data_IF_808250007899
#
_entry.id   IF_808250007899
#
_cell.length_a   1.000
_cell.length_b   1.000
_cell.length_c   1.000
_cell.angle_alpha   90.00
_cell.angle_beta   90.00
_cell.angle_gamma   90.00
#
_symmetry.space_group_name_H-M   'P 1'
#
loop_
_entity.id
_entity.type
_entity.pdbx_description
1 polymer ?
#
# COMPACT_ATOMS: atom_id res chain seq x y z
N UNK A 1 -6.03 -1.65 20.80
CA UNK A 1 -5.70 -3.28 20.56
C UNK A 1 -5.69 -3.82 19.21
N UNK A 2 -4.96 -4.62 18.78
CA UNK A 2 -4.97 -5.67 17.47
C UNK A 2 -6.06 -6.21 18.09
N UNK A 3 -6.91 -6.31 16.69
CA UNK A 3 -7.91 -7.15 16.58
C UNK A 3 -7.59 -8.06 15.54
N UNK A 4 -7.22 -8.24 14.69
CA UNK A 4 -6.71 -9.16 13.35
C UNK A 4 -5.94 -10.17 13.98
N UNK A 5 -6.09 -11.52 13.64
CA UNK A 5 -5.59 -12.53 14.07
C UNK A 5 -5.30 -13.68 13.02
N UNK A 6 -4.61 -14.65 12.98
CA UNK A 6 -4.10 -15.82 12.51
C UNK A 6 -4.30 -16.77 13.21
N UNK A 7 -5.58 -17.56 12.58
CA UNK A 7 -5.83 -18.72 13.38
C UNK A 7 -5.32 -19.75 12.78
N UNK A 8 -4.89 -21.20 13.13
CA UNK A 8 -4.30 -22.09 12.92
C UNK A 8 -4.63 -23.13 13.21
N UNK A 9 -4.99 -24.04 12.79
CA UNK A 9 -5.88 -25.64 13.08
C UNK A 9 -4.82 -26.74 12.68
N UNK A 10 -4.32 -27.52 13.50
CA UNK A 10 -3.43 -28.94 12.96
C UNK A 10 -4.79 -30.18 13.23
N UNK A 11 -4.33 -31.49 13.12
CA UNK A 11 -5.14 -32.72 12.48
C UNK A 11 -4.97 -33.61 11.68
N UNK A 12 -5.60 -34.90 12.00
CA UNK A 12 -5.97 -35.65 10.71
C UNK A 12 -7.18 -35.22 9.84
N UNK A 13 -7.10 -34.78 8.54
CA UNK A 13 -8.02 -34.47 8.06
C UNK A 13 -8.35 -35.04 6.57
N UNK A 14 -9.12 -34.66 6.68
CA UNK A 14 -9.89 -34.49 5.00
C UNK A 14 -9.90 -33.45 4.39
N UNK A 15 -9.25 -33.24 3.55
CA UNK A 15 -9.37 -31.55 2.18
C UNK A 15 -9.76 -31.79 1.25
N UNK A 16 -10.88 -31.03 0.91
CA UNK A 16 -11.55 -31.18 -0.32
C UNK A 16 -11.40 -29.93 -0.82
N UNK A 17 -10.56 -29.64 -1.94
CA UNK A 17 -10.89 -28.50 -2.77
C UNK A 17 -11.54 -28.58 -4.31
N UNK A 18 -12.54 -28.12 -4.60
CA UNK A 18 -13.50 -28.03 -5.79
C UNK A 18 -13.55 -26.40 -5.72
N UNK A 19 -13.16 -26.77 -7.81
CA UNK A 19 -13.17 -25.88 -8.50
C UNK A 19 -14.14 -26.01 -9.98
N UNK A 20 -12.98 -25.98 -10.95
CA UNK A 20 -13.52 -26.69 -12.27
C UNK A 20 -13.61 -28.65 -12.01
N UNK A 21 -12.40 -28.88 -11.21
CA UNK A 21 -12.43 -30.07 -10.50
C UNK A 21 -12.50 -30.43 -9.80
N UNK A 22 -12.45 -31.66 -9.14
CA UNK A 22 -12.74 -32.02 -7.36
C UNK A 22 -11.62 -32.50 -6.75
N UNK A 23 -10.26 -32.24 -5.98
CA UNK A 23 -9.56 -33.11 -5.43
C UNK A 23 -9.60 -33.28 -3.81
N UNK A 24 -9.32 -34.36 -3.62
CA UNK A 24 -9.32 -34.84 -2.44
C UNK A 24 -8.09 -35.30 -1.86
N UNK A 25 -8.07 -35.03 -0.54
CA UNK A 25 -6.41 -35.21 0.15
C UNK A 25 -7.24 -36.03 1.26
N UNK A 26 -5.97 -36.30 2.31
CA UNK A 26 -6.02 -36.95 3.62
C UNK A 26 -4.82 -37.21 4.04
N UNK A 27 -4.26 -36.59 5.09
CA UNK A 27 -3.69 -36.25 5.77
C UNK A 27 -3.02 -35.71 7.39
N UNK A 28 -2.25 -35.91 8.24
CA UNK A 28 -2.22 -34.76 9.41
C UNK A 28 -1.61 -33.76 8.82
N UNK A 29 -2.36 -32.65 8.67
CA UNK A 29 -1.96 -31.41 7.99
C UNK A 29 -1.85 -30.05 9.14
N UNK A 30 -1.27 -28.82 8.34
CA UNK A 30 -1.55 -27.77 9.29
C UNK A 30 -2.61 -26.77 8.95
N UNK A 31 -3.63 -26.34 8.90
CA UNK A 31 -3.98 -25.30 8.10
C UNK A 31 -3.96 -23.92 8.78
N UNK A 32 -3.45 -23.22 7.74
CA UNK A 32 -3.68 -21.59 8.30
C UNK A 32 -4.97 -20.36 7.59
N UNK A 33 -5.58 -19.79 8.67
CA UNK A 33 -6.42 -18.77 7.95
C UNK A 33 -6.34 -17.16 8.48
N UNK A 34 -5.67 -16.71 7.58
CA UNK A 34 -5.35 -15.18 7.72
C UNK A 34 -6.55 -13.69 7.35
N UNK A 35 -6.11 -13.35 8.12
CA UNK A 35 -7.42 -11.84 8.62
C UNK A 35 -8.01 -11.64 7.35
N UNK A 36 -7.75 -11.55 5.95
CA UNK A 36 -7.68 -11.66 4.82
C UNK A 36 -9.02 -12.80 4.35
N UNK A 37 -9.25 -13.84 5.10
CA UNK A 37 -10.04 -14.84 5.04
C UNK A 37 -9.13 -15.44 3.45
N UNK A 38 -7.68 -15.69 3.24
CA UNK A 38 -6.49 -16.20 3.25
C UNK A 38 -6.89 -17.60 3.68
N UNK A 39 -7.63 -18.92 3.29
CA UNK A 39 -6.75 -20.37 4.09
C UNK A 39 -5.39 -21.09 3.15
N UNK A 40 -4.53 -21.35 4.23
CA UNK A 40 -3.54 -22.11 3.31
C UNK A 40 -3.59 -23.36 4.00
N UNK A 41 -3.94 -24.64 3.74
CA UNK A 41 -3.66 -25.75 3.75
C UNK A 41 -1.92 -26.55 3.46
N UNK A 42 -1.34 -26.52 4.43
CA UNK A 42 0.48 -27.45 4.29
C UNK A 42 0.08 -28.97 5.15
N UNK A 43 0.89 -29.56 4.34
CA UNK A 43 1.39 -30.88 5.33
C UNK A 43 2.80 -30.87 5.33
N UNK A 44 3.49 -32.39 5.14
CA UNK A 44 4.88 -32.39 5.70
C UNK A 44 5.66 -32.15 4.41
N UNK A 45 5.59 -32.29 3.49
CA UNK A 45 6.11 -31.91 1.70
C UNK A 45 6.01 -31.05 1.06
N UNK A 46 7.07 -30.52 0.27
CA UNK A 46 6.97 -29.33 -0.42
C UNK A 46 6.93 -28.06 0.24
N UNK A 47 7.40 -27.25 -0.48
CA UNK A 47 7.37 -25.45 -0.24
C UNK A 47 5.68 -24.77 -0.24
N UNK A 48 4.81 -25.28 -1.00
CA UNK A 48 3.75 -25.11 -1.40
C UNK A 48 2.87 -25.32 -0.45
N UNK A 49 1.84 -24.74 -0.50
CA UNK A 49 0.52 -25.33 0.53
C UNK A 49 -0.11 -26.36 -0.72
N UNK A 50 -1.04 -27.81 -0.01
CA UNK A 50 -1.21 -28.76 -0.68
C UNK A 50 -2.83 -28.43 -1.29
N UNK A 51 -3.13 -27.45 -0.77
CA UNK A 51 -4.09 -26.95 -1.05
C UNK A 51 -4.91 -25.53 -0.44
N UNK A 52 -5.04 -24.64 -1.27
CA UNK A 52 -5.22 -22.83 -0.68
C UNK A 52 -6.45 -22.33 -1.63
N UNK A 53 -6.95 -21.14 -0.92
CA UNK A 53 -7.95 -20.26 -1.21
C UNK A 53 -7.68 -18.88 -0.52
N UNK A 54 -7.18 -18.11 -1.70
CA UNK A 54 -6.79 -16.82 -1.53
C UNK A 54 -8.31 -15.52 -1.25
N UNK A 55 -8.21 -14.94 -0.33
CA UNK A 55 -8.68 -14.12 -0.04
C UNK A 55 -10.63 -14.41 -0.27
N UNK A 56 -10.73 -15.24 0.57
CA UNK A 56 -12.49 -16.15 0.60
C UNK A 56 -13.23 -15.00 0.74
N UNK A 57 -14.70 -15.10 -0.11
CA UNK A 57 -15.85 -14.19 0.29
C UNK A 57 -15.88 -14.75 1.81
N UNK A 58 -15.95 -15.48 2.30
CA UNK A 58 -16.69 -16.39 3.50
C UNK A 58 -15.82 -17.35 4.05
N UNK A 59 -15.38 -17.63 5.33
CA UNK A 59 -14.79 -18.63 6.14
C UNK A 59 -15.28 -19.24 7.35
N UNK A 60 -16.39 -19.92 7.11
CA UNK A 60 -17.24 -20.66 8.36
C UNK A 60 -16.25 -22.00 9.28
N UNK A 61 -16.54 -22.06 10.34
CA UNK A 61 -16.01 -23.06 11.03
C UNK A 61 -16.93 -23.63 12.09
N UNK A 62 -17.28 -25.29 12.01
CA UNK A 62 -18.37 -25.46 13.32
C UNK A 62 -17.11 -26.69 13.79
N UNK A 63 -17.48 -26.64 15.17
CA UNK A 63 -16.64 -27.27 16.25
C UNK A 63 -17.14 -27.68 16.89
N UNK A 64 -18.76 -27.99 16.88
CA UNK A 64 -19.37 -28.82 17.83
C UNK A 64 -19.56 -30.41 18.02
N UNK A 65 -19.39 -31.04 16.98
CA UNK A 65 -18.36 -32.47 16.96
C UNK A 65 -17.99 -33.07 16.45
N UNK A 66 -17.34 -32.24 15.34
CA UNK A 66 -15.92 -32.44 14.33
C UNK A 66 -15.99 -31.33 13.98
N UNK A 67 -14.54 -30.60 13.54
CA UNK A 67 -14.12 -29.69 13.47
C UNK A 67 -14.36 -29.83 11.95
N UNK A 68 -14.31 -28.52 11.68
CA UNK A 68 -14.80 -28.13 9.95
C UNK A 68 -14.56 -27.06 9.71
N UNK A 69 -13.64 -26.45 8.74
CA UNK A 69 -13.59 -25.27 7.90
C UNK A 69 -14.23 -25.41 6.98
N UNK A 70 -14.65 -24.21 5.97
CA UNK A 70 -15.29 -24.10 4.91
C UNK A 70 -14.99 -22.89 4.26
N UNK A 71 -14.24 -22.54 3.30
CA UNK A 71 -14.14 -21.53 2.80
C UNK A 71 -14.07 -21.17 1.45
N UNK A 72 -15.17 -20.30 1.27
CA UNK A 72 -15.68 -19.88 -0.42
C UNK A 72 -15.54 -18.80 -1.03
N UNK A 73 -14.97 -18.90 -2.43
CA UNK A 73 -15.18 -17.34 -3.26
C UNK A 73 -15.52 -17.93 -4.62
N UNK A 74 -16.58 -17.22 -4.70
CA UNK A 74 -17.06 -17.39 -5.94
C UNK A 74 -17.78 -19.12 -6.27
N UNK A 75 -17.27 -19.63 -7.30
CA UNK A 75 -17.14 -20.87 -7.47
C UNK A 75 -16.58 -21.97 -7.06
N UNK A 76 -15.24 -21.29 -6.26
CA UNK A 76 -14.39 -22.59 -5.81
C UNK A 76 -14.96 -22.53 -3.91
N UNK A 77 -14.33 -24.02 -3.47
CA UNK A 77 -14.74 -23.93 -2.49
C UNK A 77 -13.47 -24.78 -1.77
N UNK A 78 -13.34 -24.44 -0.67
CA UNK A 78 -12.44 -25.21 0.30
C UNK A 78 -12.54 -25.64 1.75
N UNK A 79 -12.98 -27.20 1.56
CA UNK A 79 -13.38 -27.70 2.81
C UNK A 79 -12.35 -28.68 3.54
N UNK A 80 -12.12 -28.48 4.69
CA UNK A 80 -11.33 -28.99 5.97
C UNK A 80 -12.36 -29.86 6.82
N UNK A 81 -12.14 -31.42 6.83
CA UNK A 81 -12.98 -31.79 7.96
C UNK A 81 -11.97 -32.63 8.79
N UNK A 82 -12.17 -32.41 10.06
CA UNK A 82 -11.00 -32.99 10.85
C UNK A 82 -11.35 -34.03 11.48
N UNK A 83 -10.60 -35.25 11.27
CA UNK A 83 -11.39 -36.58 12.04
C UNK A 83 -10.22 -37.22 13.59
N UNK A 84 -9.06 -36.02 13.44
CA UNK A 84 -8.94 -36.04 14.77
C UNK A 84 -7.72 -34.78 14.90
N UNK A 85 -8.49 -34.20 15.90
CA UNK A 85 -7.35 -32.53 16.15
C UNK A 85 -6.51 -32.32 16.87
N UNK A 86 -5.32 -32.27 16.31
CA UNK A 86 -3.61 -31.96 17.79
C UNK A 86 -3.79 -30.65 17.75
N UNK A 87 -4.71 -29.78 17.61
CA UNK A 87 -4.46 -28.07 18.15
C UNK A 87 -5.54 -26.99 17.11
N UNK A 88 -6.18 -26.40 17.60
CA UNK A 88 -6.68 -25.11 17.33
C UNK A 88 -5.95 -24.16 18.71
N UNK A 89 -5.91 -22.55 18.14
CA UNK A 89 -4.98 -21.76 18.32
C UNK A 89 -5.66 -20.15 17.37
N UNK A 90 -5.51 -19.07 18.27
CA UNK A 90 -5.61 -17.56 17.41
C UNK A 90 -4.61 -16.59 18.04
N UNK A 91 -3.83 -16.92 16.88
CA UNK A 91 -2.62 -15.70 17.65
C UNK A 91 -2.98 -14.37 16.78
N UNK A 92 -2.85 -12.89 17.69
CA UNK A 92 -2.85 -11.69 17.48
C UNK A 92 -1.69 -11.59 16.45
N UNK A 93 -1.83 -10.63 15.25
CA UNK A 93 -0.69 -10.65 14.31
C UNK A 93 -1.28 -9.12 14.12
N UNK A 94 0.20 -8.46 13.52
CA UNK A 94 0.79 -6.86 12.94
C UNK A 94 0.97 -7.46 11.21
N UNK A 95 1.39 -6.01 10.78
CA UNK A 95 2.05 -6.11 9.52
C UNK A 95 3.49 -5.85 10.28
N UNK A 96 4.30 -6.75 9.38
CA UNK A 96 5.64 -6.81 10.13
C UNK A 96 6.37 -5.93 8.85
N UNK A 97 7.60 -5.54 9.18
CA UNK A 97 8.26 -4.33 8.44
C UNK A 97 9.76 -3.61 9.01
N UNK A 98 10.46 -3.28 8.77
CA UNK A 98 11.39 -2.36 9.01
C UNK A 98 11.06 -0.98 10.40
N UNK A 99 11.53 -1.22 11.74
CA UNK A 99 11.27 -0.47 12.70
C UNK A 99 11.97 0.85 12.62
N UNK A 100 10.87 1.83 12.50
CA UNK A 100 10.58 3.41 12.20
C UNK A 100 10.40 4.28 13.52
N UNK A 101 10.49 3.76 14.57
CA UNK A 101 9.92 4.85 15.95
C UNK A 101 9.30 3.53 17.01
N UNK A 102 8.33 5.07 17.80
CA UNK A 102 7.81 4.08 18.57
C UNK A 102 6.50 5.05 18.83
N UNK A 103 5.27 4.30 18.87
CA UNK A 103 3.45 4.66 19.02
C UNK A 103 3.59 5.62 19.99
N UNK A 104 3.38 6.63 20.13
CA UNK A 104 2.89 7.58 21.09
C UNK A 104 2.22 7.26 22.31
N UNK A 105 0.61 6.55 21.28
CA UNK A 105 -0.31 6.23 22.47
C UNK A 105 0.21 4.77 22.91
N UNK A 106 0.59 3.69 22.64
CA UNK A 106 0.40 2.83 23.38
C UNK A 106 2.44 2.06 23.71
N UNK A 107 3.67 2.79 22.91
CA UNK A 107 4.75 2.50 23.69
C UNK A 107 5.17 1.53 22.47
N UNK A 108 4.46 1.01 21.72
CA UNK A 108 4.84 -0.25 20.72
C UNK A 108 5.73 0.03 19.94
N UNK A 109 6.70 -0.69 19.31
CA UNK A 109 7.23 -0.17 17.97
C UNK A 109 6.55 0.08 16.42
N UNK A 110 6.54 1.28 15.94
CA UNK A 110 6.24 1.54 14.52
C UNK A 110 7.33 0.99 13.77
N UNK A 111 6.44 0.14 12.32
CA UNK A 111 7.27 -0.38 11.35
C UNK A 111 6.80 0.20 9.96
N UNK A 112 7.32 0.27 9.11
CA UNK A 112 7.62 0.62 7.67
C UNK A 112 7.79 -0.85 7.08
N UNK A 113 6.32 -1.09 6.17
CA UNK A 113 5.84 -2.33 5.53
C UNK A 113 4.78 -1.08 4.27
N UNK A 114 3.96 -1.13 3.58
CA UNK A 114 2.95 -0.58 2.96
C UNK A 114 2.76 0.95 3.70
N UNK A 115 2.54 0.90 4.56
CA UNK A 115 2.56 2.03 5.29
C UNK A 115 3.25 2.11 6.56
N UNK A 116 3.01 2.96 8.05
CA UNK A 116 4.10 3.16 9.23
C UNK A 116 2.49 1.95 10.00
N UNK A 117 2.77 1.21 10.38
CA UNK A 117 2.24 0.37 11.40
C UNK A 117 2.37 0.15 12.66
N UNK A 118 1.21 0.38 14.14
CA UNK A 118 1.83 -0.24 15.22
C UNK A 118 1.79 -1.61 15.39
N UNK A 119 2.63 -1.88 15.38
CA UNK A 119 2.54 -3.40 16.51
C UNK A 119 1.73 -3.56 17.37
N UNK A 120 1.51 -3.06 18.28
CA UNK A 120 0.67 -2.88 19.46
C UNK A 120 -0.86 -2.20 19.74
N UNK A 121 -0.71 -1.08 19.17
CA UNK A 121 -2.04 -0.94 19.20
C UNK A 121 -3.10 -0.97 17.72
N UNK A 122 -2.22 -1.09 16.65
CA UNK A 122 -2.58 -1.56 15.48
C UNK A 122 -2.60 -0.65 14.57
N UNK A 123 -2.26 0.76 15.21
CA UNK A 123 -2.45 1.96 14.62
C UNK A 123 -1.72 2.23 12.82
N UNK A 124 -2.61 3.09 11.74
CA UNK A 124 -1.83 2.71 10.94
C UNK A 124 -1.91 4.32 10.14
N UNK A 125 -0.77 4.82 9.58
CA UNK A 125 -0.95 6.22 9.13
C UNK A 125 0.27 5.44 7.50
N UNK A 126 -0.95 6.29 6.51
CA UNK A 126 -0.85 6.10 5.06
C UNK A 126 0.59 7.10 4.33
N UNK A 127 1.39 6.51 3.94
CA UNK A 127 2.82 7.02 3.33
C UNK A 127 3.09 6.53 2.29
N UNK A 128 3.29 7.59 1.41
CA UNK A 128 3.43 7.26 0.22
C UNK A 128 4.79 6.13 -0.13
N UNK A 129 4.55 5.29 -1.17
CA UNK A 129 5.88 4.38 -1.57
C UNK A 129 7.25 4.61 -1.64
N UNK A 130 7.43 5.99 -1.77
CA UNK A 130 8.60 6.92 -2.29
C UNK A 130 8.88 7.44 -0.94
N UNK A 131 8.41 7.62 0.10
CA UNK A 131 8.63 8.58 1.14
C UNK A 131 9.46 7.54 2.06
N UNK A 132 10.42 8.34 2.83
CA UNK A 132 11.64 7.66 3.75
C UNK A 132 11.01 8.36 4.74
N UNK A 133 11.21 7.22 5.76
CA UNK A 133 10.64 7.69 7.29
C UNK A 133 12.17 8.51 8.32
N UNK A 134 12.36 9.34 8.64
CA UNK A 134 13.16 9.56 9.50
C UNK A 134 12.74 9.27 11.00
N UNK A 135 13.43 8.59 11.60
CA UNK A 135 13.42 8.79 13.17
C UNK A 135 13.21 9.20 14.22
N UNK A 136 13.63 10.92 13.79
CA UNK A 136 13.88 11.89 14.41
C UNK A 136 12.04 11.85 14.61
N UNK A 137 12.04 12.02 16.29
CA UNK A 137 10.45 12.58 16.27
C UNK A 137 10.45 14.07 15.76
N UNK A 138 8.91 13.98 15.74
CA UNK A 138 8.42 15.46 15.26
C UNK A 138 8.75 16.72 16.55
N UNK A 139 8.85 17.70 16.01
CA UNK A 139 8.78 18.61 17.33
C UNK A 139 7.32 19.17 17.48
N UNK A 140 6.71 18.06 16.93
CA UNK A 140 5.07 18.64 17.25
C UNK A 140 4.45 17.84 18.52
N UNK A 141 3.49 18.41 19.36
CA UNK A 141 2.95 17.22 20.51
C UNK A 141 2.73 15.63 20.08
N UNK A 142 2.58 15.27 18.97
CA UNK A 142 2.31 13.97 18.47
C UNK A 142 3.49 13.01 18.98
N UNK A 143 4.58 13.74 19.10
CA UNK A 143 5.45 12.46 19.01
C UNK A 143 6.15 11.30 17.95
N UNK A 144 5.14 11.54 16.90
CA UNK A 144 5.89 10.14 15.68
C UNK A 144 6.61 11.03 15.02
N UNK A 145 7.69 10.44 14.18
CA UNK A 145 8.45 9.91 13.27
C UNK A 145 8.01 10.92 12.21
N UNK A 146 9.10 11.73 11.72
CA UNK A 146 9.18 12.36 10.14
C UNK A 146 8.88 11.27 8.91
N UNK A 147 8.36 11.91 7.48
CA UNK A 147 8.48 11.34 6.64
C UNK A 147 9.03 12.35 5.95
N UNK A 148 10.08 12.02 5.16
CA UNK A 148 10.76 12.91 3.84
C UNK A 148 10.19 12.05 2.74
N UNK A 149 9.64 13.40 1.23
CA UNK A 149 8.64 12.99 1.05
C UNK A 149 8.73 14.22 -0.49
N UNK A 150 9.15 13.82 -1.74
CA UNK A 150 9.69 14.57 -2.75
C UNK A 150 8.03 14.90 -3.80
N UNK A 151 7.52 15.96 -3.85
CA UNK A 151 6.45 16.31 -4.47
C UNK A 151 6.76 17.98 -5.44
N UNK A 152 7.90 17.89 -6.24
CA UNK A 152 8.10 18.95 -6.81
C UNK A 152 8.98 19.71 -6.03
N UNK A 153 8.87 19.75 -4.51
CA UNK A 153 9.61 19.84 -3.44
C UNK A 153 10.02 18.99 -2.61
N UNK A 154 11.09 18.98 -1.83
CA UNK A 154 11.27 17.76 -0.66
C UNK A 154 10.74 18.14 0.72
N UNK A 155 9.53 17.77 1.08
CA UNK A 155 8.58 17.54 1.93
C UNK A 155 9.42 17.16 3.60
N UNK A 156 9.60 17.14 4.57
CA UNK A 156 9.86 17.25 5.56
C UNK A 156 8.64 17.18 6.37
N UNK A 157 7.38 16.26 6.89
CA UNK A 157 6.33 16.33 7.39
C UNK A 157 5.64 15.36 8.41
N UNK A 158 5.12 15.70 9.41
CA UNK A 158 4.88 14.59 10.62
C UNK A 158 4.35 13.18 9.71
N UNK A 159 4.43 12.02 10.19
CA UNK A 159 3.82 11.13 9.82
C UNK A 159 2.07 11.20 10.18
N UNK A 160 1.85 11.54 10.70
CA UNK A 160 0.23 11.92 11.28
C UNK A 160 -0.35 13.55 10.44
N UNK A 161 -0.97 12.91 9.71
CA UNK A 161 -1.53 14.11 8.38
C UNK A 161 -2.26 15.03 9.13
N UNK A 162 -2.98 14.84 10.35
CA UNK A 162 -3.51 15.40 11.55
C UNK A 162 -3.10 16.46 11.54
N UNK A 163 -1.71 16.23 11.98
CA UNK A 163 -0.88 17.01 12.81
C UNK A 163 -0.19 18.29 12.07
N UNK A 164 0.49 16.92 10.51
CA UNK A 164 0.60 17.80 9.61
C UNK A 164 0.56 17.27 7.97
N UNK A 165 0.26 18.42 7.58
CA UNK A 165 -0.05 17.37 6.31
C UNK A 165 0.68 17.72 4.86
N UNK A 166 0.89 16.26 4.22
CA UNK A 166 1.93 16.68 2.94
C UNK A 166 0.67 17.83 1.79
N UNK A 167 -0.12 17.65 1.80
CA UNK A 167 -1.68 18.16 0.99
C UNK A 167 -1.37 19.19 1.74
N UNK A 168 -1.72 20.07 2.37
CA UNK A 168 -1.32 21.22 2.87
C UNK A 168 -0.22 21.89 2.25
N UNK A 169 1.04 21.04 2.62
CA UNK A 169 2.46 22.06 2.41
C UNK A 169 2.82 22.06 1.04
N UNK A 170 2.48 20.85 0.05
CA UNK A 170 2.67 21.01 -1.07
C UNK A 170 1.52 21.99 -1.87
N UNK A 171 0.11 22.04 -1.61
CA UNK A 171 -0.50 22.94 -1.90
C UNK A 171 0.04 24.78 -1.83
N UNK A 172 0.72 25.09 -0.45
CA UNK A 172 1.40 26.11 -0.24
C UNK A 172 2.09 26.31 -0.86
N UNK A 173 2.76 25.20 -1.48
CA UNK A 173 4.24 25.13 -2.63
C UNK A 173 3.67 25.89 -3.83
N UNK A 174 2.42 25.11 -4.49
CA UNK A 174 2.43 25.33 -6.23
C UNK A 174 0.92 25.12 -6.24
N UNK A 175 0.29 25.68 -5.32
CA UNK A 175 -1.00 25.99 -5.79
C UNK A 175 -1.52 27.45 -6.55
N UNK A 176 -1.67 27.02 -7.75
CA UNK A 176 -1.31 28.30 -8.91
C UNK A 176 -0.16 28.83 -9.15
N UNK A 177 0.81 28.04 -9.27
CA UNK A 177 2.14 28.23 -9.73
C UNK A 177 2.41 27.91 -11.03
N UNK A 178 1.61 27.67 -11.85
CA UNK A 178 1.36 26.57 -13.31
C UNK A 178 0.23 26.81 -14.00
N UNK A 179 0.16 27.56 -15.37
CA UNK A 179 -0.91 27.87 -15.83
C UNK A 179 -0.88 26.55 -16.80
N UNK A 180 -2.12 26.61 -17.33
CA UNK A 180 -2.84 25.45 -17.80
C UNK A 180 -2.28 25.48 -19.44
N UNK A 181 -1.79 24.03 -19.80
CA UNK A 181 -1.09 24.42 -21.21
C UNK A 181 -2.11 24.22 -22.52
N UNK A 182 -3.63 24.23 -22.23
CA UNK A 182 -4.06 24.21 -23.28
C UNK A 182 -5.21 25.58 -24.03
N UNK A 183 -5.18 25.70 -25.55
CA UNK A 183 -4.45 26.98 -26.07
C UNK A 183 -5.84 27.77 -25.40
N UNK A 184 -7.10 27.54 -25.32
CA UNK A 184 -8.34 28.26 -25.23
C UNK A 184 -8.61 28.18 -23.62
N UNK A 185 -7.35 27.99 -22.83
CA UNK A 185 -7.80 27.84 -21.43
C UNK A 185 -6.63 29.48 -20.51
N UNK A 186 -6.82 29.99 -19.86
CA UNK A 186 -6.02 31.10 -19.27
C UNK A 186 -6.51 30.53 -17.52
N UNK A 187 -6.56 29.31 -17.12
CA UNK A 187 -6.84 29.02 -16.05
C UNK A 187 -5.32 28.57 -15.00
N UNK A 188 -5.69 28.74 -13.65
CA UNK A 188 -4.29 28.00 -13.59
C UNK A 188 -4.62 26.65 -12.65
N UNK A 189 -3.31 25.77 -12.30
CA UNK A 189 -3.18 24.72 -11.96
C UNK A 189 -3.44 24.54 -10.48
N UNK A 190 -4.60 24.01 -10.21
CA UNK A 190 -4.76 23.79 -8.68
C UNK A 190 -4.13 22.54 -8.26
N UNK A 191 -3.16 22.56 -6.76
CA UNK A 191 -2.92 21.09 -5.69
C UNK A 191 -4.67 20.62 -5.39
N UNK A 192 -5.00 19.58 -6.08
CA UNK A 192 -6.01 18.62 -5.33
C UNK A 192 -5.35 17.32 -5.33
N UNK A 193 -6.62 16.17 -4.31
CA UNK A 193 -6.36 15.41 -3.85
C UNK A 193 -7.32 14.51 -4.71
N UNK A 194 -7.03 13.67 -5.81
CA UNK A 194 -8.09 12.57 -6.53
C UNK A 194 -7.44 11.50 -6.83
N UNK A 195 -7.22 10.33 -6.03
CA UNK A 195 -6.68 9.16 -6.30
C UNK A 195 -5.06 9.46 -6.11
N UNK A 196 -4.44 10.34 -5.64
CA UNK A 196 -3.33 11.42 -5.37
C UNK A 196 -3.09 12.63 -5.49
N UNK A 197 -1.92 13.43 -5.39
CA UNK A 197 -2.06 14.68 -5.95
C UNK A 197 -1.37 14.65 -7.40
N UNK A 198 -2.52 16.01 -7.70
CA UNK A 198 -2.45 16.23 -8.64
C UNK A 198 -2.50 17.70 -8.95
N UNK A 199 -2.10 18.10 -10.11
CA UNK A 199 -2.06 19.56 -10.53
C UNK A 199 -2.95 19.62 -11.55
N UNK A 200 -4.10 20.22 -11.28
CA UNK A 200 -5.65 20.07 -12.40
C UNK A 200 -5.95 21.50 -12.27
N UNK A 201 -6.63 21.72 -13.75
CA UNK A 201 -7.17 23.53 -14.01
C UNK A 201 -8.18 23.57 -13.36
N UNK A 202 -8.11 24.39 -12.69
CA UNK A 202 -9.28 25.77 -12.08
C UNK A 202 -10.58 25.51 -12.62
N UNK A 203 -10.70 25.92 -14.30
CA UNK A 203 -11.51 25.69 -14.72
C UNK A 203 -12.56 24.19 -15.13
N UNK A 204 -11.90 23.33 -14.31
CA UNK A 204 -13.09 22.06 -13.95
C UNK A 204 -14.55 22.23 -13.77
N UNK A 205 -15.58 21.83 -14.09
CA UNK A 205 -14.76 20.49 -15.77
C UNK A 205 -15.33 21.43 -16.94
N UNK A 206 -15.30 22.90 -17.30
CA UNK A 206 -14.53 23.27 -18.48
C UNK A 206 -13.57 22.83 -19.41
N UNK A 207 -12.97 22.40 -18.68
CA UNK A 207 -11.12 22.57 -18.45
C UNK A 207 -11.10 21.13 -17.99
N UNK A 208 -10.62 19.91 -18.26
CA UNK A 208 -10.72 18.25 -17.39
C UNK A 208 -9.38 18.04 -17.76
N UNK A 209 -8.10 19.40 -17.64
CA UNK A 209 -6.64 18.97 -17.97
C UNK A 209 -6.14 18.67 -16.49
N UNK A 210 -5.59 17.66 -16.49
CA UNK A 210 -4.78 17.24 -14.87
C UNK A 210 -3.57 16.31 -15.45
N UNK A 211 -2.50 16.84 -14.24
CA UNK A 211 -1.68 15.67 -14.16
C UNK A 211 -1.03 15.32 -13.14
N UNK A 212 -0.44 14.59 -13.00
CA UNK A 212 -0.25 13.78 -11.35
C UNK A 212 1.16 14.25 -11.27
N UNK A 213 1.25 14.63 -10.03
CA UNK A 213 2.30 15.31 -9.18
C UNK A 213 3.46 14.19 -9.49
N UNK A 214 4.93 14.35 -9.56
CA UNK A 214 5.89 13.30 -9.95
C UNK A 214 6.82 12.72 -8.06
N UNK A 215 7.07 11.78 -8.04
CA UNK A 215 7.74 11.83 -7.33
C UNK A 215 9.33 12.34 -7.51
N UNK A 216 9.49 13.74 -7.01
CA UNK A 216 10.84 14.35 -7.53
C UNK A 216 10.43 15.82 -6.96
N UNK A 217 11.62 16.43 -7.52
CA UNK A 217 11.80 18.12 -7.37
C UNK A 217 12.19 18.60 -8.40
N UNK A 218 11.01 20.16 -8.19
CA UNK A 218 11.22 21.07 -10.02
C UNK A 218 12.29 20.82 -9.99
N UNK A 219 12.84 20.83 -11.47
CA UNK A 219 14.09 21.13 -11.57
C UNK A 219 14.85 22.29 -13.05
N UNK A 220 13.47 22.54 -13.35
CA UNK A 220 13.11 23.97 -14.57
C UNK A 220 12.13 23.71 -15.16
N UNK A 221 12.32 24.06 -16.37
CA UNK A 221 10.79 24.44 -17.07
C UNK A 221 10.64 23.58 -18.48
N UNK A 222 10.11 22.98 -18.82
CA UNK A 222 10.08 21.88 -20.18
C UNK A 222 9.33 23.01 -21.08
N UNK A 223 9.70 22.44 -22.20
CA UNK A 223 10.04 23.07 -23.93
C UNK A 223 8.46 23.79 -24.18
N UNK A 224 7.61 22.96 -23.07
CA UNK A 224 6.01 22.85 -23.69
C UNK A 224 5.42 23.94 -22.51
N UNK A 225 6.40 24.68 -21.50
CA UNK A 225 5.87 25.72 -20.58
C UNK A 225 5.39 25.18 -18.71
N UNK A 226 5.58 23.90 -18.96
CA UNK A 226 4.78 23.29 -17.87
C UNK A 226 6.49 23.34 -17.45
N UNK A 227 6.74 22.60 -15.81
CA UNK A 227 8.04 22.03 -14.55
C UNK A 227 8.42 21.34 -15.62
N UNK A 228 9.98 21.13 -15.26
CA UNK A 228 10.70 19.34 -15.46
C UNK A 228 10.63 19.22 -13.61
N UNK A 229 10.48 17.70 -13.88
CA UNK A 229 10.88 16.89 -12.07
C UNK A 229 12.04 16.24 -12.49
N UNK A 230 13.39 16.30 -11.25
CA UNK A 230 14.67 15.17 -11.66
C UNK A 230 13.48 14.17 -10.42
N UNK A 231 13.54 13.16 -11.07
CA UNK A 231 13.20 11.87 -10.51
C UNK A 231 14.39 11.54 -10.47
N UNK A 232 13.91 9.41 -9.46
CA UNK A 232 15.20 8.81 -9.55
C UNK A 232 15.11 8.14 -11.06
N UNK A 233 13.89 8.23 -11.65
CA UNK A 233 14.74 7.89 -13.05
C UNK A 233 15.05 8.69 -14.13
N UNK A 234 15.60 10.08 -13.69
CA UNK A 234 15.85 11.14 -14.30
C UNK A 234 14.76 12.16 -14.47
N UNK A 235 15.16 12.83 -15.33
CA UNK A 235 14.07 14.63 -15.73
C UNK A 235 13.11 14.12 -16.13
N UNK A 236 11.55 14.55 -15.91
CA UNK A 236 10.58 14.31 -16.51
C UNK A 236 9.87 15.59 -16.59
N UNK A 237 9.04 15.55 -17.41
CA UNK A 237 7.45 16.99 -17.64
C UNK A 237 6.68 16.79 -16.60
N UNK A 238 5.92 17.45 -15.77
CA UNK A 238 4.16 16.82 -15.20
C UNK A 238 3.58 16.31 -15.80
N UNK A 239 3.76 16.72 -17.64
CA UNK A 239 2.71 15.83 -18.74
C UNK A 239 3.90 14.65 -18.91
N UNK A 240 3.27 13.54 -18.43
CA UNK A 240 3.62 12.38 -18.86
C UNK A 240 3.73 12.20 -20.02
N UNK A 241 2.89 12.74 -20.64
CA UNK A 241 2.72 12.14 -22.35
C UNK A 241 3.23 13.14 -23.13
N UNK A 242 3.82 13.98 -22.73
CA UNK A 242 4.85 15.41 -23.55
C UNK A 242 6.37 15.04 -24.03
N UNK A 243 6.14 14.70 -25.27
CA UNK A 243 6.70 14.57 -26.32
C UNK A 243 8.74 15.13 -25.95
N UNK A 244 8.51 16.68 -26.17
CA UNK A 244 9.67 17.48 -25.78
C UNK A 244 10.03 17.10 -24.56
N UNK A 245 9.29 16.64 -23.32
CA UNK A 245 10.03 16.29 -21.98
C UNK A 245 10.40 14.69 -22.42
N UNK A 246 10.15 13.64 -22.83
CA UNK A 246 10.76 12.55 -23.42
C UNK A 246 11.95 12.75 -23.82
N UNK A 247 12.28 13.46 -25.36
CA UNK A 247 13.42 13.88 -25.96
C UNK A 247 14.39 14.08 -24.68
N UNK A 248 14.35 14.68 -23.78
CA UNK A 248 15.51 15.39 -22.77
C UNK A 248 16.16 14.52 -22.17
N UNK A 249 15.01 13.63 -21.53
CA UNK A 249 15.36 12.39 -20.78
C UNK A 249 15.72 11.59 -21.50
N UNK A 250 16.42 11.15 -22.93
CA UNK A 250 17.11 10.13 -23.55
C UNK A 250 18.45 10.67 -23.54
N UNK A 251 18.25 12.19 -23.91
CA UNK A 251 19.70 12.57 -24.21
C UNK A 251 20.40 12.34 -23.19
N UNK A 252 19.85 12.99 -21.81
CA UNK A 252 20.42 12.49 -20.54
C UNK A 252 20.99 11.20 -20.20
N UNK A 253 20.76 10.14 -20.28
CA UNK A 253 20.52 9.00 -19.96
C UNK A 253 21.81 8.71 -21.07
N UNK A 254 22.27 9.16 -22.39
CA UNK A 254 23.16 8.94 -22.83
C UNK A 254 24.33 9.20 -23.01
N UNK A 255 24.35 10.38 -21.88
CA UNK A 255 25.51 11.40 -21.50
C UNK A 255 25.91 10.40 -19.74
N UNK A 256 25.24 9.85 -19.38
CA UNK A 256 25.93 9.01 -18.00
C UNK A 256 26.60 8.12 -18.62
N UNK A 257 26.46 7.78 -19.80
CA UNK A 257 26.53 6.27 -20.21
C UNK A 257 28.73 6.19 -20.79
N UNK A 258 29.20 7.58 -20.86
CA UNK A 258 30.29 7.76 -21.34
C UNK A 258 31.28 8.27 -19.93
#
# INVERSE_FOLDING_TARGET
MIDDSIRVLAGDCTVIAESADREEYRGRVTTIVKPDNTVLVHDADGYQPVAWLTRADSVSSDRANDFTLVAKKDTQTLRIAAHDRDGFASYPTSAAGTPVGRCPDCGAALVRSSGVHCVGCGERYGVPADATIRDEQCDCDCGLPRMRVERGLAFNVCLDRACESLDAAVREAFDREWDCPEPDCDGDLRILRRGGLIAGCEHYPDCDTGFAVPAGVVDGECGCGLPTFETASGTRCLDATCQKGLARALEADSAADD
#
